data_IF_804681664591
#
_entry.id   IF_804681664591
#
_cell.length_a   1.000
_cell.length_b   1.000
_cell.length_c   1.000
_cell.angle_alpha   90.00
_cell.angle_beta   90.00
_cell.angle_gamma   90.00
#
_symmetry.space_group_name_H-M   'P 1'
#
loop_
_entity.id
_entity.type
_entity.pdbx_description
1 polymer ?
#
# COMPACT_ATOMS: atom_id res chain seq x y z
N UNK A 1 7.32 17.89 29.02
CA UNK A 1 5.87 17.46 28.90
C UNK A 1 6.00 16.18 27.83
N UNK A 2 5.74 15.35 27.70
CA UNK A 2 5.31 14.24 27.81
C UNK A 2 4.38 14.15 26.84
N UNK A 3 3.76 13.90 25.42
CA UNK A 3 2.80 13.64 25.26
C UNK A 3 2.91 12.49 24.28
N UNK A 4 2.86 11.21 25.24
CA UNK A 4 2.94 9.80 24.61
C UNK A 4 1.36 10.16 23.25
N UNK A 5 1.90 9.66 22.32
CA UNK A 5 0.33 9.15 21.07
C UNK A 5 0.30 7.51 21.15
N UNK A 6 -1.20 7.32 21.35
CA UNK A 6 -1.33 6.41 21.53
C UNK A 6 -1.64 5.45 19.49
N UNK A 7 -0.65 4.81 19.12
CA UNK A 7 -0.69 3.67 18.14
C UNK A 7 -1.82 3.00 18.43
N UNK A 8 -2.80 3.61 17.60
CA UNK A 8 -4.43 2.82 17.43
C UNK A 8 -3.89 1.99 15.67
N UNK A 9 -3.17 0.76 15.88
CA UNK A 9 -3.19 -0.05 14.51
C UNK A 9 -4.36 -0.54 14.89
N UNK A 10 -5.23 -0.52 13.99
CA UNK A 10 -6.65 -1.26 13.90
C UNK A 10 -5.62 -2.62 12.99
N UNK A 11 -5.43 -3.42 14.15
CA UNK A 11 -5.33 -5.27 13.67
C UNK A 11 -6.37 -5.30 12.98
N UNK A 12 -7.07 -5.98 12.04
CA UNK A 12 -8.00 -6.49 11.79
C UNK A 12 -7.04 -7.74 12.09
N UNK A 13 -7.64 -9.02 13.58
CA UNK A 13 -7.29 -10.42 13.38
C UNK A 13 -7.91 -11.34 12.06
N UNK A 14 -7.55 -11.09 11.28
CA UNK A 14 -8.47 -12.47 10.61
C UNK A 14 -8.27 -13.90 11.16
N UNK A 15 -9.42 -15.21 11.11
CA UNK A 15 -8.90 -16.20 11.66
C UNK A 15 -8.11 -17.03 11.03
N UNK A 16 -6.89 -17.57 11.88
CA UNK A 16 -5.91 -18.42 11.66
C UNK A 16 -7.12 -19.83 10.46
N UNK A 17 -6.87 -19.05 9.09
CA UNK A 17 -6.53 -20.29 8.05
C UNK A 17 -5.44 -21.01 7.50
N UNK A 18 -4.50 -22.06 8.04
CA UNK A 18 -3.95 -22.98 7.82
C UNK A 18 -3.76 -22.61 6.04
N UNK A 19 -3.42 -21.69 5.39
CA UNK A 19 -3.05 -22.19 4.21
C UNK A 19 -1.99 -23.46 3.92
N UNK A 20 -2.89 -24.71 4.07
CA UNK A 20 -2.34 -25.41 3.09
C UNK A 20 -2.34 -25.84 1.39
N UNK A 21 -1.56 -25.50 0.88
CA UNK A 21 -1.63 -25.55 -0.80
C UNK A 21 -1.96 -26.70 -1.29
N UNK A 22 -2.07 -27.66 -0.51
CA UNK A 22 -2.63 -28.98 -1.02
C UNK A 22 -3.97 -28.93 -1.79
N UNK A 23 -3.99 -29.66 -2.82
CA UNK A 23 -5.37 -30.18 -3.24
C UNK A 23 -6.39 -31.10 -2.43
N UNK A 24 -7.58 -31.01 -2.31
CA UNK A 24 -8.24 -31.69 -1.30
C UNK A 24 -8.30 -33.07 -2.29
N UNK A 25 -7.72 -34.08 -1.20
CA UNK A 25 -7.85 -35.19 -2.15
C UNK A 25 -9.50 -35.71 -2.02
N UNK A 26 -9.39 -36.57 -4.02
CA UNK A 26 -10.31 -37.09 -4.09
C UNK A 26 -10.91 -38.17 -3.63
N UNK A 27 -12.04 -37.93 -2.18
CA UNK A 27 -13.23 -38.76 -1.76
C UNK A 27 -14.47 -37.64 -2.45
N UNK A 28 -15.13 -38.95 -3.51
CA UNK A 28 -16.39 -38.42 -3.93
C UNK A 28 -17.13 -38.15 -2.85
N UNK A 29 -17.77 -36.78 -3.12
CA UNK A 29 -19.10 -36.58 -2.71
C UNK A 29 -20.09 -35.18 -2.83
N UNK A 30 -21.06 -35.36 -3.62
CA UNK A 30 -21.85 -34.40 -3.91
C UNK A 30 -21.89 -33.35 -5.14
N UNK A 31 -22.26 -33.52 -6.60
CA UNK A 31 -21.90 -32.92 -7.48
C UNK A 31 -22.82 -31.70 -7.27
N UNK A 32 -23.32 -31.18 -6.55
CA UNK A 32 -23.95 -29.73 -6.32
C UNK A 32 -23.67 -28.95 -5.16
N UNK A 33 -22.51 -29.28 -4.18
CA UNK A 33 -22.09 -28.73 -3.50
C UNK A 33 -20.04 -28.28 -4.02
N UNK A 34 -19.52 -29.05 -5.32
CA UNK A 34 -18.78 -28.70 -5.73
C UNK A 34 -18.80 -27.63 -6.76
N UNK A 35 -19.78 -27.15 -7.56
CA UNK A 35 -20.10 -26.34 -8.12
C UNK A 35 -19.89 -24.58 -7.42
N UNK A 36 -20.66 -24.49 -6.15
CA UNK A 36 -20.46 -23.43 -5.26
C UNK A 36 -19.02 -23.37 -4.88
N UNK A 37 -18.33 -24.18 -4.49
CA UNK A 37 -17.19 -24.71 -4.12
C UNK A 37 -15.86 -24.15 -5.61
N UNK A 38 -16.34 -24.77 -5.95
CA UNK A 38 -15.76 -24.25 -8.04
C UNK A 38 -15.86 -22.96 -7.91
N UNK A 39 -17.08 -22.35 -7.74
CA UNK A 39 -17.20 -20.55 -8.44
C UNK A 39 -16.70 -20.06 -7.37
N UNK A 40 -16.73 -20.26 -6.10
CA UNK A 40 -16.01 -20.05 -4.85
C UNK A 40 -14.68 -19.85 -5.20
N UNK A 41 -13.81 -20.47 -5.10
CA UNK A 41 -12.65 -20.79 -5.38
C UNK A 41 -12.04 -20.10 -6.80
N UNK A 42 -12.79 -19.95 -7.94
CA UNK A 42 -12.49 -19.29 -8.85
C UNK A 42 -12.42 -17.74 -8.67
N UNK A 43 -13.68 -17.21 -7.78
CA UNK A 43 -13.76 -16.06 -7.32
C UNK A 43 -12.26 -15.10 -6.35
N UNK A 44 -11.85 -16.93 -5.59
CA UNK A 44 -11.04 -16.19 -4.68
C UNK A 44 -9.73 -16.54 -5.29
N UNK A 45 -9.53 -17.15 -6.44
CA UNK A 45 -8.08 -17.15 -6.87
C UNK A 45 -8.02 -16.49 -8.09
N UNK A 46 -9.39 -15.04 -8.49
CA UNK A 46 -9.53 -14.16 -9.00
C UNK A 46 -9.28 -12.92 -8.76
N UNK A 47 -9.14 -13.27 -6.74
CA UNK A 47 -9.22 -11.57 -6.34
C UNK A 47 -7.76 -11.11 -5.98
N UNK A 48 -8.44 -9.57 -6.27
CA UNK A 48 -7.12 -8.42 -6.17
C UNK A 48 -7.11 -8.10 -4.46
N UNK A 49 -5.77 -8.56 -4.11
CA UNK A 49 -5.66 -7.49 -2.54
C UNK A 49 -4.71 -6.02 -2.90
N UNK A 50 -6.09 -5.07 -2.60
CA UNK A 50 -5.18 -3.72 -2.63
C UNK A 50 -5.04 -3.19 -0.87
N UNK A 51 -3.61 -2.56 -0.62
CA UNK A 51 -3.54 -2.24 0.48
C UNK A 51 -3.73 -0.27 0.79
N UNK A 52 -4.61 -0.30 1.90
CA UNK A 52 -4.73 2.05 1.76
C UNK A 52 -3.60 1.71 3.31
N UNK A 53 -2.55 2.85 2.56
CA UNK A 53 -1.92 3.40 3.63
C UNK A 53 -2.97 4.51 4.71
N UNK A 54 -2.25 4.46 5.92
CA UNK A 54 -2.22 5.57 6.78
C UNK A 54 -0.90 6.09 7.18
N UNK A 55 -0.63 7.27 7.62
CA UNK A 55 0.80 7.65 8.26
C UNK A 55 0.37 9.06 8.44
N UNK A 56 1.24 9.90 8.98
CA UNK A 56 1.34 11.13 9.62
C UNK A 56 2.23 11.43 8.81
N UNK A 57 2.16 12.90 7.75
CA UNK A 57 3.21 13.10 7.26
C UNK A 57 3.88 14.05 7.73
N UNK A 58 5.01 14.67 7.59
CA UNK A 58 5.93 15.36 8.19
C UNK A 58 6.69 16.35 7.15
N UNK A 59 7.17 17.70 7.87
CA UNK A 59 7.92 18.57 7.32
C UNK A 59 9.32 17.83 6.95
N UNK A 60 9.91 16.75 6.27
CA UNK A 60 10.98 16.11 6.12
C UNK A 60 10.53 15.08 5.48
N UNK A 61 11.02 14.98 3.60
CA UNK A 61 11.36 14.11 2.84
C UNK A 61 11.71 12.75 2.93
N UNK A 62 12.63 12.81 3.55
CA UNK A 62 13.11 11.52 3.70
C UNK A 62 12.87 10.95 5.19
N UNK A 63 12.51 10.92 6.20
CA UNK A 63 11.36 10.49 7.23
C UNK A 63 10.10 9.92 6.25
N UNK A 64 9.45 10.57 5.87
CA UNK A 64 8.22 10.26 5.17
C UNK A 64 8.47 9.04 3.89
N UNK A 65 9.77 9.30 3.15
CA UNK A 65 9.88 7.98 2.06
C UNK A 65 10.21 6.57 3.20
N UNK A 66 11.00 6.96 4.13
CA UNK A 66 11.30 5.65 4.90
C UNK A 66 9.98 4.74 5.35
N UNK A 67 8.88 5.99 5.88
CA UNK A 67 7.54 5.52 6.53
C UNK A 67 6.91 4.99 5.29
N UNK A 68 6.98 5.35 3.84
CA UNK A 68 6.40 5.23 2.40
C UNK A 68 6.66 3.74 2.18
N UNK A 69 8.10 3.76 2.24
CA UNK A 69 9.01 1.93 2.29
C UNK A 69 8.58 1.36 3.19
N UNK A 70 8.76 1.01 4.21
CA UNK A 70 8.15 0.18 5.04
C UNK A 70 6.92 -0.16 4.41
N UNK A 71 5.99 0.98 4.42
CA UNK A 71 4.55 0.57 4.81
C UNK A 71 4.10 -0.42 2.98
N UNK A 72 5.28 0.07 2.35
CA UNK A 72 5.07 -0.90 1.04
C UNK A 72 5.12 -1.87 0.83
N UNK A 73 6.61 -2.45 1.31
CA UNK A 73 6.93 -3.39 2.22
C UNK A 73 6.15 -4.45 2.72
N UNK A 74 5.61 -3.78 4.05
CA UNK A 74 4.16 -4.48 4.49
C UNK A 74 2.94 -5.11 3.66
N UNK A 75 2.98 -4.09 3.19
CA UNK A 75 1.69 -4.24 2.09
C UNK A 75 2.10 -5.47 0.80
N UNK A 76 3.53 -5.65 0.42
CA UNK A 76 3.73 -5.98 -0.17
C UNK A 76 4.13 -8.06 -0.02
N UNK A 77 4.41 -7.84 1.08
CA UNK A 77 4.51 -8.86 2.36
C UNK A 77 3.03 -9.57 2.00
N UNK A 78 1.81 -8.96 2.51
CA UNK A 78 0.40 -9.12 2.53
C UNK A 78 0.26 -10.14 1.28
N UNK A 79 0.85 -9.66 0.36
CA UNK A 79 0.19 -10.09 -1.46
C UNK A 79 -0.69 -8.85 -2.05
N UNK A 80 -0.57 -7.98 -1.35
CA UNK A 80 -1.26 -6.76 -1.63
C UNK A 80 -0.81 -6.32 -3.41
N UNK A 81 -1.05 -5.88 -4.40
CA UNK A 81 -0.81 -5.55 -5.58
C UNK A 81 -1.03 -3.65 -6.07
N UNK A 82 -1.66 -3.68 -5.04
CA UNK A 82 -1.73 -1.90 -5.13
C UNK A 82 -1.97 -1.46 -3.79
N UNK A 83 -1.10 -0.68 -3.76
CA UNK A 83 -1.29 0.45 -2.32
C UNK A 83 -1.33 1.95 -2.73
N UNK A 84 -2.50 2.26 -2.05
CA UNK A 84 -2.90 3.92 -2.13
C UNK A 84 -2.44 4.46 -0.49
N UNK A 85 -1.53 5.59 -1.04
CA UNK A 85 -0.91 6.60 -0.43
C UNK A 85 -2.36 8.00 -0.08
N UNK A 86 -2.10 8.27 1.52
CA UNK A 86 -3.26 9.38 2.00
C UNK A 86 -2.44 10.49 0.70
N UNK A 87 -3.19 11.66 1.22
CA UNK A 87 -2.98 12.79 -0.14
C UNK A 87 -1.61 13.53 0.58
N UNK A 88 -0.63 14.08 0.41
CA UNK A 88 0.53 14.85 0.93
C UNK A 88 1.32 13.90 1.63
N UNK A 89 1.50 12.41 1.33
CA UNK A 89 2.07 11.75 1.64
C UNK A 89 3.40 11.98 1.64
N UNK A 90 4.06 12.57 0.70
CA UNK A 90 5.40 13.19 0.59
C UNK A 90 6.08 14.01 1.60
N UNK A 91 5.13 15.37 1.93
CA UNK A 91 5.86 16.32 2.52
C UNK A 91 4.06 16.92 2.96
N UNK A 92 4.03 17.45 4.21
CA UNK A 92 3.20 18.37 4.73
C UNK A 92 4.51 19.89 5.66
N UNK A 93 3.72 20.85 4.65
CA UNK A 93 4.65 22.33 4.99
C UNK A 93 4.02 22.54 6.81
N UNK A 94 5.29 23.35 7.15
CA UNK A 94 4.84 23.77 8.66
C UNK A 94 4.06 25.33 8.29
N UNK A 95 4.67 26.09 7.40
CA UNK A 95 3.69 27.19 6.81
C UNK A 95 3.53 27.01 4.91
N UNK A 96 2.94 27.78 5.12
CA UNK A 96 1.89 28.50 3.03
C UNK A 96 3.42 28.38 2.65
N UNK A 97 3.29 27.77 1.03
CA UNK A 97 4.24 27.62 0.44
C UNK A 97 5.77 26.92 0.40
N UNK A 98 5.84 26.13 1.42
CA UNK A 98 6.84 25.03 1.77
C UNK A 98 6.70 23.69 0.86
N UNK A 99 5.69 24.20 0.72
CA UNK A 99 5.32 22.84 -0.61
C UNK A 99 5.64 23.08 -1.94
N UNK A 100 5.39 24.77 -2.31
CA UNK A 100 5.86 24.57 -3.62
C UNK A 100 7.81 24.39 -3.48
N UNK A 101 8.46 25.31 -2.11
CA UNK A 101 10.32 24.92 -2.34
C UNK A 101 10.35 23.85 -2.64
N UNK A 102 9.22 22.53 -2.51
CA UNK A 102 10.24 21.19 -2.32
C UNK A 102 9.41 20.66 -3.75
N UNK A 103 8.65 20.97 -4.49
CA UNK A 103 7.66 21.14 -5.54
C UNK A 103 8.87 20.63 -6.63
N UNK A 104 8.74 19.24 -7.20
CA UNK A 104 9.78 18.83 -8.29
C UNK A 104 8.72 18.25 -9.98
N UNK A 105 9.61 18.40 -10.98
CA UNK A 105 9.03 17.53 -12.10
C UNK A 105 8.82 16.20 -11.81
N UNK A 106 7.92 15.79 -12.96
CA UNK A 106 7.54 14.10 -12.34
C UNK A 106 8.91 13.29 -12.90
N UNK A 107 10.19 13.89 -13.37
CA UNK A 107 11.26 13.04 -13.62
C UNK A 107 12.21 13.34 -12.79
N UNK A 108 11.73 14.17 -11.37
CA UNK A 108 12.44 14.26 -10.60
C UNK A 108 12.64 13.39 -9.94
N UNK A 109 13.97 13.40 -8.53
CA UNK A 109 14.86 12.54 -7.95
C UNK A 109 13.25 12.24 -7.03
N UNK A 110 12.67 12.51 -6.45
CA UNK A 110 11.82 12.16 -5.22
C UNK A 110 10.87 11.36 -6.36
N UNK A 111 10.18 11.24 -7.17
CA UNK A 111 9.33 10.36 -7.92
C UNK A 111 10.34 8.98 -8.63
N UNK A 112 11.56 9.43 -8.97
CA UNK A 112 12.27 8.30 -8.79
C UNK A 112 12.51 7.10 -7.93
N UNK A 113 12.88 7.46 -6.49
CA UNK A 113 13.15 7.27 -5.59
C UNK A 113 11.22 6.00 -5.50
N UNK A 114 10.44 6.65 -5.27
CA UNK A 114 8.96 5.90 -5.60
C UNK A 114 9.03 4.95 -6.89
N UNK A 115 9.48 5.18 -7.94
CA UNK A 115 9.26 4.39 -8.89
C UNK A 115 10.90 3.23 -8.75
N UNK A 116 11.65 3.36 -8.26
CA UNK A 116 12.34 2.59 -7.84
C UNK A 116 12.09 1.73 -6.67
N UNK A 117 11.68 1.66 -5.58
CA UNK A 117 10.90 0.91 -4.76
C UNK A 117 9.22 0.39 -5.39
N UNK A 118 8.84 0.39 -5.88
CA UNK A 118 7.59 0.11 -6.82
C UNK A 118 7.94 -1.35 -7.43
N UNK A 119 9.19 -1.24 -7.89
CA UNK A 119 9.45 -2.05 -8.79
C UNK A 119 10.82 -3.02 -7.74
N UNK A 120 11.36 -2.71 -6.86
CA UNK A 120 11.99 -3.15 -6.15
C UNK A 120 10.89 -4.51 -5.29
N UNK A 121 9.52 -3.89 -5.20
CA UNK A 121 8.66 -4.59 -4.12
C UNK A 121 7.47 -5.06 -4.69
N UNK A 122 7.56 -4.89 -6.44
CA UNK A 122 6.82 -5.75 -7.10
C UNK A 122 5.41 -4.94 -6.95
N UNK A 123 5.25 -4.15 -6.34
CA UNK A 123 3.59 -3.90 -6.26
C UNK A 123 3.42 -1.94 -6.95
N UNK A 124 2.02 -1.78 -7.51
CA UNK A 124 1.80 -0.29 -7.74
C UNK A 124 1.66 0.26 -6.70
N UNK A 125 1.93 1.77 -7.34
CA UNK A 125 1.73 2.59 -6.08
C UNK A 125 1.17 3.31 -6.29
N UNK A 126 -0.33 4.08 -5.80
CA UNK A 126 -1.08 5.51 -5.71
C UNK A 126 -0.65 6.30 -4.92
N UNK A 127 0.55 7.71 -5.42
CA UNK A 127 0.83 8.33 -4.91
C UNK A 127 0.25 9.95 -5.21
N UNK A 128 -0.89 9.51 -4.00
CA UNK A 128 -1.84 10.74 -4.19
C UNK A 128 -1.79 12.30 -3.02
N UNK A 129 -1.22 13.32 -4.34
CA UNK A 129 -1.10 14.72 -4.19
C UNK A 129 0.82 14.96 -3.82
N UNK A 130 1.25 14.24 -4.93
CA UNK A 130 2.65 14.46 -4.71
C UNK A 130 3.15 16.17 -5.45
N UNK A 131 3.94 16.83 -4.49
CA UNK A 131 4.22 17.86 -4.82
C UNK A 131 5.21 18.23 -6.48
N UNK A 132 3.83 18.20 -7.61
CA UNK A 132 4.38 18.71 -8.74
C UNK A 132 4.84 20.21 -9.21
N UNK A 133 6.02 20.30 -9.51
CA UNK A 133 6.35 21.35 -10.35
C UNK A 133 5.62 21.49 -11.67
N UNK A 134 4.59 22.27 -11.58
CA UNK A 134 3.68 22.66 -13.00
C UNK A 134 4.58 23.52 -14.15
N UNK A 135 4.66 23.53 -15.28
CA UNK A 135 5.50 24.39 -16.51
C UNK A 135 4.70 25.40 -16.05
N UNK A 136 5.89 26.87 -16.04
CA UNK A 136 5.52 28.33 -16.18
C UNK A 136 5.00 28.13 -17.84
N UNK A 137 3.73 27.65 -17.87
CA UNK A 137 3.53 28.07 -19.75
C UNK A 137 2.08 29.35 -19.23
#
# INVERSE_FOLDING_TARGET
MNTDYHHHIQYQRRPKWSSSSASPPLLAMNPTLDHCASILWLLIANSLRVAAAQMTSINDLAANFATCSRLVKEAAAAGAKLICFPESFSFIGAKDGDSLKIAQPLDGPILQQYCSLARESGIWLSLVGLQEKGSDD
#
